data_IF_356933455047
#
_entry.id   IF_356933455047
#
_cell.length_a   1.000
_cell.length_b   1.000
_cell.length_c   1.000
_cell.angle_alpha   90.00
_cell.angle_beta   90.00
_cell.angle_gamma   90.00
#
_symmetry.space_group_name_H-M   'P 1'
#
loop_
_entity.id
_entity.type
_entity.pdbx_description
1 polymer ?
#
# COMPACT_ATOMS: atom_id res chain seq x y z
N UNK A 1 12.64 -26.73 20.51
CA UNK A 1 11.51 -26.05 19.19
C UNK A 1 10.68 -26.71 19.10
N UNK A 2 10.00 -28.23 19.19
CA UNK A 2 8.50 -28.64 18.97
C UNK A 2 7.81 -27.94 19.65
N UNK A 3 7.64 -27.27 20.65
CA UNK A 3 6.95 -26.14 21.89
C UNK A 3 6.60 -25.08 20.86
N UNK A 4 7.79 -24.40 20.57
CA UNK A 4 7.76 -23.04 19.72
C UNK A 4 7.03 -23.66 18.21
N UNK A 5 6.62 -24.72 17.45
CA UNK A 5 6.62 -25.22 16.63
C UNK A 5 4.96 -25.13 16.43
N UNK A 6 4.10 -25.90 17.95
CA UNK A 6 2.95 -25.77 18.27
C UNK A 6 2.63 -24.48 18.09
N UNK A 7 3.52 -23.41 18.97
CA UNK A 7 2.49 -22.29 19.36
C UNK A 7 2.67 -21.31 18.45
N UNK A 8 3.23 -21.79 16.96
CA UNK A 8 3.12 -21.00 15.75
C UNK A 8 1.91 -21.65 14.85
N UNK A 9 1.96 -22.91 14.69
CA UNK A 9 1.26 -23.42 14.54
C UNK A 9 -0.39 -23.27 15.26
N UNK A 10 -0.32 -23.12 16.15
CA UNK A 10 -1.58 -22.49 17.16
C UNK A 10 -2.01 -20.67 16.83
N UNK A 11 -1.22 -19.92 16.23
CA UNK A 11 -1.16 -18.72 16.35
C UNK A 11 -1.72 -18.40 14.85
N UNK A 12 -1.24 -19.67 13.77
CA UNK A 12 -1.94 -19.04 12.64
C UNK A 12 -3.17 -19.51 12.49
N UNK A 13 -3.78 -20.98 12.94
CA UNK A 13 -5.19 -20.98 12.55
C UNK A 13 -6.37 -20.37 13.74
N UNK A 14 -5.13 -19.68 14.63
CA UNK A 14 -6.38 -18.68 15.76
C UNK A 14 -6.56 -17.12 14.33
N UNK A 15 -5.53 -16.83 13.32
CA UNK A 15 -5.45 -15.82 12.78
C UNK A 15 -6.20 -16.83 11.21
N UNK A 16 -7.04 -16.94 11.27
CA UNK A 16 -7.58 -18.13 9.85
C UNK A 16 -6.62 -18.73 8.93
N UNK A 17 -5.40 -19.11 8.99
CA UNK A 17 -4.35 -19.64 8.22
C UNK A 17 -4.15 -21.00 8.46
N UNK A 18 -3.95 -21.81 7.37
CA UNK A 18 -4.03 -23.60 7.66
C UNK A 18 -2.46 -23.76 8.72
N UNK A 19 -2.91 -23.68 9.98
CA UNK A 19 -1.71 -23.87 10.77
C UNK A 19 -1.60 -24.79 10.74
N UNK A 20 -2.64 -25.99 10.80
CA UNK A 20 -1.53 -27.53 11.11
C UNK A 20 -1.03 -27.71 9.54
N UNK A 21 -1.66 -27.58 8.36
CA UNK A 21 -0.90 -28.32 7.46
C UNK A 21 0.36 -27.39 6.75
N UNK A 22 0.56 -26.08 7.04
CA UNK A 22 1.73 -25.35 6.68
C UNK A 22 3.28 -25.81 7.12
N UNK A 23 3.94 -25.85 5.87
CA UNK A 23 5.14 -26.31 6.17
C UNK A 23 6.38 -25.79 7.06
N UNK A 24 7.09 -26.67 8.01
CA UNK A 24 7.74 -25.68 9.09
C UNK A 24 8.78 -26.37 8.83
N UNK A 25 9.74 -25.44 8.67
CA UNK A 25 11.29 -25.95 7.89
C UNK A 25 12.72 -24.91 9.09
N UNK A 26 12.76 -26.07 9.52
CA UNK A 26 13.96 -25.73 10.72
C UNK A 26 14.92 -25.60 10.37
N UNK A 27 15.59 -23.99 10.53
CA UNK A 27 16.81 -23.76 9.67
C UNK A 27 17.87 -23.06 10.81
N UNK A 28 19.49 -23.30 10.59
CA UNK A 28 20.02 -22.15 10.77
C UNK A 28 21.39 -21.96 9.78
N UNK A 29 20.59 -20.46 10.05
CA UNK A 29 21.05 -19.11 8.96
C UNK A 29 23.19 -19.15 9.24
N UNK A 30 22.98 -19.14 10.11
CA UNK A 30 24.50 -19.04 10.57
C UNK A 30 25.19 -19.49 10.14
N UNK A 31 24.90 -21.38 10.51
CA UNK A 31 25.81 -22.59 10.21
C UNK A 31 25.72 -22.87 8.51
N UNK A 32 24.61 -22.11 7.95
CA UNK A 32 24.97 -22.39 6.79
C UNK A 32 25.45 -21.54 6.25
N UNK A 33 25.44 -20.36 6.39
CA UNK A 33 26.64 -19.38 6.23
C UNK A 33 28.02 -19.37 6.35
N UNK A 34 28.37 -20.69 7.35
CA UNK A 34 29.80 -20.98 7.63
C UNK A 34 29.94 -22.06 6.75
N UNK A 35 28.94 -22.51 6.38
CA UNK A 35 29.33 -23.90 5.25
C UNK A 35 28.87 -25.13 5.83
N UNK A 36 28.06 -25.65 6.78
CA UNK A 36 27.60 -26.50 7.58
C UNK A 36 26.70 -27.31 6.28
N UNK A 37 27.18 -28.45 5.54
CA UNK A 37 26.11 -28.87 4.77
C UNK A 37 24.92 -29.29 5.04
N UNK A 38 24.75 -29.54 5.81
CA UNK A 38 23.59 -30.60 6.29
C UNK A 38 22.37 -28.82 6.42
N UNK A 39 22.82 -28.01 6.79
CA UNK A 39 22.05 -26.37 7.26
C UNK A 39 21.92 -25.46 5.91
N UNK A 40 23.11 -25.94 5.39
CA UNK A 40 22.81 -25.29 3.44
C UNK A 40 21.63 -26.11 3.01
N UNK A 41 21.67 -27.27 3.10
CA UNK A 41 20.51 -27.81 2.70
C UNK A 41 19.07 -27.74 3.01
N UNK A 42 19.17 -27.29 4.45
CA UNK A 42 18.19 -26.90 4.45
C UNK A 42 17.40 -25.69 4.46
N UNK A 43 18.27 -24.54 4.07
CA UNK A 43 17.97 -23.51 3.56
C UNK A 43 17.19 -23.94 2.23
N UNK A 44 17.79 -24.82 1.29
CA UNK A 44 17.39 -24.95 -0.27
C UNK A 44 15.83 -25.83 0.02
N UNK A 45 15.83 -26.41 0.83
CA UNK A 45 14.30 -27.29 1.28
C UNK A 45 13.28 -26.26 2.08
N UNK A 46 13.78 -25.15 2.20
CA UNK A 46 12.99 -24.21 2.81
C UNK A 46 12.67 -23.21 1.04
N UNK A 47 13.29 -23.24 0.58
CA UNK A 47 13.29 -22.47 -0.92
C UNK A 47 11.87 -23.38 -1.75
N UNK A 48 12.79 -24.34 -1.63
CA UNK A 48 11.75 -25.41 -2.34
C UNK A 48 10.44 -25.63 -1.96
N UNK A 49 9.95 -25.72 -0.29
CA UNK A 49 8.93 -25.61 0.57
C UNK A 49 8.00 -23.87 0.15
N UNK A 50 8.90 -22.67 0.21
CA UNK A 50 7.87 -21.67 -0.97
C UNK A 50 7.61 -21.96 -2.11
N UNK A 51 8.45 -22.52 -2.91
CA UNK A 51 7.56 -22.48 -4.51
C UNK A 51 6.82 -23.70 -4.58
N UNK A 52 6.49 -24.33 -3.57
CA UNK A 52 5.49 -25.24 -3.65
C UNK A 52 4.40 -25.09 -2.86
N UNK A 53 3.87 -24.06 -1.59
CA UNK A 53 3.21 -24.01 -1.21
C UNK A 53 2.99 -22.38 -1.12
N UNK A 54 3.57 -21.03 -1.78
CA UNK A 54 2.90 -19.96 -1.86
C UNK A 54 2.37 -19.81 -3.57
N UNK A 55 1.12 -19.77 -3.76
CA UNK A 55 0.44 -19.86 -5.27
C UNK A 55 1.02 -18.10 -5.44
N UNK A 56 1.28 -18.51 -6.68
CA UNK A 56 1.73 -17.16 -7.90
C UNK A 56 0.47 -16.36 -7.46
N UNK A 57 0.11 -15.23 -6.94
CA UNK A 57 -0.26 -13.51 -6.59
C UNK A 57 -1.35 -13.50 -8.35
N UNK A 58 -2.41 -13.32 -8.18
CA UNK A 58 -3.27 -12.66 -9.25
C UNK A 58 -3.25 -11.15 -9.21
N UNK A 59 -2.66 -11.19 -10.63
CA UNK A 59 -2.08 -9.90 -11.01
C UNK A 59 -3.48 -8.89 -11.47
N UNK A 60 -3.60 -7.71 -11.42
CA UNK A 60 -4.57 -7.24 -12.19
C UNK A 60 -3.75 -6.36 -13.41
N UNK A 61 -3.50 -7.25 -14.34
CA UNK A 61 -3.54 -6.58 -15.57
C UNK A 61 -3.93 -5.88 -16.68
N UNK A 62 -5.19 -6.09 -16.49
CA UNK A 62 -6.09 -5.71 -17.03
C UNK A 62 -7.15 -4.14 -16.79
N UNK A 63 -6.50 -4.35 -16.12
CA UNK A 63 -6.80 -2.54 -15.47
C UNK A 63 -6.01 -1.67 -15.99
N UNK A 64 -6.33 -0.34 -15.84
CA UNK A 64 -5.81 0.88 -16.03
C UNK A 64 -4.64 1.00 -15.39
N UNK A 65 -3.21 1.52 -16.07
CA UNK A 65 -1.76 1.51 -15.00
C UNK A 65 -2.32 2.48 -13.92
N UNK A 66 -1.66 2.39 -12.69
CA UNK A 66 -1.46 2.81 -11.59
C UNK A 66 -0.98 2.33 -10.65
N UNK A 67 0.39 3.27 -10.20
CA UNK A 67 1.72 3.49 -9.74
C UNK A 67 1.39 4.22 -8.33
N UNK A 68 1.38 4.18 -7.21
CA UNK A 68 2.02 5.55 -6.21
C UNK A 68 2.86 5.66 -6.08
N UNK A 69 3.93 6.80 -5.47
CA UNK A 69 4.31 7.40 -6.38
C UNK A 69 5.25 7.28 -4.02
N UNK A 70 6.26 6.44 -4.32
CA UNK A 70 7.31 6.38 -2.97
C UNK A 70 8.75 7.18 -2.82
N UNK A 71 8.64 7.34 -4.01
CA UNK A 71 10.14 8.61 -3.70
C UNK A 71 10.78 9.10 -5.14
N UNK A 72 11.05 10.12 -5.16
CA UNK A 72 11.73 10.90 -6.19
C UNK A 72 13.07 11.27 -6.20
N UNK A 73 13.70 10.84 -7.38
CA UNK A 73 15.08 10.56 -7.18
C UNK A 73 15.50 11.86 -8.41
N UNK A 74 16.60 12.14 -8.70
CA UNK A 74 17.31 12.68 -10.07
C UNK A 74 18.73 12.38 -10.29
N UNK A 75 18.85 11.58 -11.58
CA UNK A 75 20.00 10.95 -11.65
C UNK A 75 20.31 12.00 -12.98
N UNK A 76 22.12 12.75 -12.57
CA UNK A 76 22.77 13.54 -13.39
C UNK A 76 22.74 13.17 -14.48
N UNK A 77 22.24 14.00 -15.50
CA UNK A 77 22.19 13.40 -16.84
C UNK A 77 20.75 12.75 -17.84
N UNK A 78 20.17 12.48 -16.80
CA UNK A 78 18.76 11.45 -16.94
C UNK A 78 18.07 11.75 -16.52
N UNK A 79 17.43 12.75 -16.15
CA UNK A 79 16.75 13.11 -15.39
C UNK A 79 16.10 12.66 -14.15
N UNK A 80 14.46 12.97 -13.67
CA UNK A 80 13.64 13.02 -12.96
C UNK A 80 13.72 11.37 -13.07
N UNK A 81 13.53 10.46 -11.56
CA UNK A 81 13.57 9.21 -11.74
C UNK A 81 12.15 9.22 -10.50
N UNK A 82 10.92 8.48 -10.93
CA UNK A 82 10.16 7.88 -9.68
C UNK A 82 10.35 6.45 -9.31
N UNK A 83 10.01 6.13 -8.03
CA UNK A 83 9.86 4.55 -7.71
C UNK A 83 8.67 4.14 -7.03
N UNK A 84 7.82 3.01 -7.23
CA UNK A 84 7.17 2.44 -6.81
C UNK A 84 6.80 1.41 -7.00
N UNK A 85 5.19 0.68 -6.35
CA UNK A 85 5.02 -0.59 -6.69
C UNK A 85 3.93 -0.60 -7.46
N UNK A 86 3.73 -1.08 -8.91
CA UNK A 86 2.74 -0.86 -9.34
C UNK A 86 1.57 -1.89 -8.89
N UNK A 87 0.57 -0.94 -8.54
CA UNK A 87 -0.60 -1.48 -8.12
C UNK A 87 -1.83 -2.17 -9.01
N UNK A 88 -1.73 -1.85 -10.11
CA UNK A 88 -2.28 -2.35 -11.26
C UNK A 88 -1.96 -2.37 -12.78
N UNK A 89 -2.40 -2.96 -13.52
CA UNK A 89 -1.77 -2.69 -15.06
C UNK A 89 -0.53 -2.89 -15.47
N UNK A 90 -0.13 -2.17 -16.75
CA UNK A 90 1.12 -2.16 -17.34
C UNK A 90 1.13 -0.95 -17.83
N UNK A 91 2.50 -0.52 -18.00
CA UNK A 91 3.09 0.84 -18.34
C UNK A 91 4.38 0.01 -19.06
N UNK A 92 4.59 0.45 -20.44
CA UNK A 92 5.61 0.57 -21.54
C UNK A 92 6.60 1.86 -21.62
N UNK A 93 7.80 1.87 -22.17
CA UNK A 93 8.56 2.62 -22.34
C UNK A 93 7.73 3.39 -23.84
N UNK A 94 7.87 4.78 -23.44
CA UNK A 94 7.14 5.37 -24.45
C UNK A 94 5.99 5.90 -24.31
N UNK A 95 4.99 5.22 -23.12
CA UNK A 95 3.98 5.52 -22.54
C UNK A 95 3.71 6.94 -22.21
N UNK A 96 2.95 8.09 -22.86
CA UNK A 96 2.31 8.99 -21.75
C UNK A 96 1.55 8.48 -20.74
N UNK A 97 1.92 9.29 -19.28
CA UNK A 97 1.44 9.19 -18.46
C UNK A 97 0.64 10.53 -17.46
N UNK A 98 -0.38 10.34 -16.71
CA UNK A 98 -0.63 11.74 -15.45
C UNK A 98 -0.02 11.42 -14.31
N UNK A 99 0.71 12.62 -14.09
CA UNK A 99 0.91 12.46 -12.30
C UNK A 99 -0.49 13.18 -11.54
N UNK A 100 -1.17 12.35 -10.47
CA UNK A 100 -2.15 12.84 -10.07
C UNK A 100 -2.43 13.41 -8.15
N UNK A 101 -2.70 13.94 -7.51
CA UNK A 101 -3.16 14.13 -6.39
C UNK A 101 -2.37 15.01 -5.96
N UNK A 102 -2.61 15.83 -4.74
CA UNK A 102 -0.95 16.82 -3.94
C UNK A 102 -1.38 17.80 -4.52
N UNK A 103 -0.83 17.96 -5.74
CA UNK A 103 -0.47 19.03 -6.67
C UNK A 103 -1.95 19.30 -8.03
N UNK A 104 -1.47 20.24 -8.75
CA UNK A 104 -1.62 20.03 -10.04
C UNK A 104 -1.64 19.13 -11.15
N UNK A 105 -2.56 18.60 -12.08
CA UNK A 105 -2.36 17.63 -12.65
C UNK A 105 -1.10 17.85 -14.03
N UNK A 106 -0.14 16.73 -13.37
CA UNK A 106 1.08 16.92 -15.06
C UNK A 106 0.82 15.62 -15.93
N UNK A 107 1.18 16.04 -16.93
CA UNK A 107 1.16 14.71 -18.31
C UNK A 107 2.74 14.58 -18.76
N UNK A 108 3.23 13.72 -18.56
CA UNK A 108 4.65 13.45 -18.97
C UNK A 108 4.93 12.09 -19.17
N UNK A 109 5.69 11.56 -19.95
CA UNK A 109 6.36 10.38 -20.69
C UNK A 109 7.44 9.85 -19.97
N UNK A 110 6.91 7.86 -20.02
CA UNK A 110 8.00 7.07 -19.39
C UNK A 110 9.10 6.84 -20.00
N UNK A 111 10.23 7.43 -20.29
CA UNK A 111 11.19 7.17 -21.23
C UNK A 111 12.55 6.03 -20.59
N UNK A 112 12.04 5.42 -19.61
CA UNK A 112 12.72 4.25 -19.22
C UNK A 112 11.70 3.67 -18.27
N UNK A 113 12.44 2.12 -17.76
CA UNK A 113 12.16 1.46 -16.70
C UNK A 113 13.38 0.44 -15.92
N UNK A 114 13.11 0.53 -14.63
CA UNK A 114 13.88 -0.14 -14.26
C UNK A 114 14.14 -0.70 -13.14
N UNK A 115 14.43 -2.02 -12.80
CA UNK A 115 13.72 -2.84 -11.82
C UNK A 115 15.56 -3.42 -11.68
N UNK A 116 15.38 -3.52 -10.31
CA UNK A 116 17.14 -4.00 -9.98
C UNK A 116 18.27 -3.89 -10.95
N UNK A 117 18.19 -2.81 -10.90
CA UNK A 117 19.49 -2.33 -11.80
C UNK A 117 19.19 -2.88 -13.62
N UNK A 118 18.43 -3.49 -14.06
CA UNK A 118 18.02 -3.80 -15.35
C UNK A 118 17.16 -3.17 -16.07
N UNK A 119 17.47 -2.86 -16.96
CA UNK A 119 16.36 -1.82 -18.15
C UNK A 119 15.17 -3.11 -18.12
N UNK A 120 14.12 -2.57 -18.54
CA UNK A 120 13.12 -3.39 -18.77
C UNK A 120 11.78 -2.27 -20.28
N UNK A 121 11.62 -3.26 -20.64
CA UNK A 121 10.84 -2.57 -22.23
C UNK A 121 9.31 -2.37 -21.99
N UNK A 122 9.30 -3.05 -20.71
CA UNK A 122 7.45 -2.71 -19.93
C UNK A 122 7.62 -3.19 -18.26
N UNK A 123 6.78 -2.53 -17.71
CA UNK A 123 6.73 -3.33 -16.01
C UNK A 123 4.91 -3.39 -15.90
N UNK A 124 4.66 -3.95 -15.01
CA UNK A 124 2.87 -5.04 -14.63
C UNK A 124 3.12 -5.05 -13.26
N UNK A 125 2.03 -4.88 -12.71
CA UNK A 125 1.11 -4.72 -11.25
C UNK A 125 2.37 -6.17 -10.42
N UNK A 126 2.51 -5.51 -9.57
CA UNK A 126 3.13 -6.36 -8.42
C UNK A 126 4.58 -5.77 -8.29
N UNK A 127 4.91 -4.97 -9.78
CA UNK A 127 6.40 -4.60 -9.93
C UNK A 127 6.61 -3.84 -9.12
N UNK A 128 8.10 -3.63 -8.43
CA UNK A 128 8.84 -2.52 -7.65
C UNK A 128 9.52 -2.15 -8.56
N UNK A 129 9.22 -0.48 -9.30
CA UNK A 129 10.08 -0.36 -10.41
C UNK A 129 10.51 1.36 -10.17
N UNK A 130 11.61 1.85 -10.98
CA UNK A 130 11.64 2.93 -11.11
C UNK A 130 11.56 3.33 -12.73
N UNK A 131 10.92 4.44 -12.94
CA UNK A 131 10.04 5.04 -13.79
C UNK A 131 11.13 6.66 -14.16
N UNK A 132 11.83 6.40 -15.32
CA UNK A 132 12.19 7.59 -15.54
C UNK A 132 11.48 8.61 -16.79
N UNK A 133 11.13 9.57 -16.44
CA UNK A 133 10.20 10.62 -16.72
C UNK A 133 10.87 11.88 -17.81
N UNK A 134 10.13 12.30 -19.10
CA UNK A 134 10.65 13.01 -19.85
C UNK A 134 9.90 14.53 -19.12
N UNK A 135 11.15 15.55 -19.13
CA UNK A 135 10.87 16.87 -18.88
C UNK A 135 10.06 17.06 -17.34
N UNK A 136 10.44 16.38 -16.50
CA UNK A 136 9.42 16.67 -15.27
C UNK A 136 10.54 16.74 -13.95
N UNK A 137 10.57 18.05 -13.34
CA UNK A 137 11.81 18.38 -12.16
C UNK A 137 11.14 17.40 -11.03
N UNK A 138 12.21 17.35 -10.69
CA UNK A 138 12.43 16.88 -9.24
C UNK A 138 11.26 17.87 -8.06
N UNK A 139 11.01 18.40 -8.12
CA UNK A 139 10.28 19.63 -7.50
C UNK A 139 8.63 19.48 -7.52
N UNK A 140 8.30 18.82 -9.01
CA UNK A 140 7.48 18.65 -9.82
C UNK A 140 6.39 17.63 -9.08
N UNK A 141 7.34 16.73 -8.11
CA UNK A 141 6.14 15.54 -8.25
C UNK A 141 7.06 14.98 -6.53
N UNK A 142 5.81 14.76 -5.62
CA UNK A 142 5.82 13.72 -4.38
C UNK A 142 5.78 12.82 -4.05
N UNK A 143 6.34 12.01 -3.16
CA UNK A 143 5.56 10.87 -2.56
C UNK A 143 4.15 11.69 -2.26
N UNK A 144 2.78 10.30 -2.73
CA UNK A 144 1.71 9.96 -2.05
C UNK A 144 1.00 10.64 -3.53
N UNK A 145 1.57 11.42 -4.75
CA UNK A 145 1.26 11.42 -5.92
C UNK A 145 0.76 9.96 -6.13
N UNK A 146 0.31 9.56 -7.35
CA UNK A 146 0.14 8.49 -7.96
C UNK A 146 0.53 8.57 -9.65
N UNK A 147 1.03 7.96 -10.27
CA UNK A 147 1.47 7.77 -11.94
C UNK A 147 0.01 6.80 -12.44
N UNK A 148 -0.12 7.50 -13.24
CA UNK A 148 -1.77 6.91 -13.89
C UNK A 148 -1.67 6.78 -15.50
N UNK A 149 -2.26 5.36 -16.02
CA UNK A 149 -2.44 6.05 -17.44
C UNK A 149 -3.78 7.37 -17.66
N UNK A 150 -3.16 8.01 -18.75
CA UNK A 150 -4.48 9.63 -18.83
C UNK A 150 -5.72 9.50 -18.39
N UNK A 151 -6.19 10.23 -17.86
CA UNK A 151 -7.69 10.27 -17.77
C UNK A 151 -8.50 9.04 -16.67
N UNK A 152 -7.75 8.21 -16.22
CA UNK A 152 -8.34 7.32 -15.66
C UNK A 152 -8.46 7.12 -14.04
N UNK A 153 -7.77 8.01 -13.53
CA UNK A 153 -8.43 8.93 -12.02
C UNK A 153 -8.67 10.12 -11.47
N UNK A 154 -8.97 10.54 -11.31
CA UNK A 154 -9.12 12.09 -10.44
C UNK A 154 -8.84 12.42 -8.80
N UNK A 155 -8.47 13.56 -8.91
CA UNK A 155 -7.99 13.93 -7.17
C UNK A 155 -9.17 14.55 -6.52
N UNK A 156 -9.28 14.03 -5.72
CA UNK A 156 -10.71 14.18 -4.90
C UNK A 156 -10.73 14.44 -3.76
N UNK A 157 -11.18 15.38 -2.89
CA UNK A 157 -11.11 15.91 -1.11
C UNK A 157 -12.22 15.24 -0.56
N UNK A 158 -13.51 15.15 -0.87
CA UNK A 158 -14.87 15.01 0.28
C UNK A 158 -15.39 13.05 -0.48
N UNK A 159 -14.99 12.56 0.71
CA UNK A 159 -15.71 11.06 0.36
C UNK A 159 -16.53 10.53 1.95
N UNK A 160 -17.66 9.43 1.36
CA UNK A 160 -18.13 8.67 2.34
C UNK A 160 -17.63 7.54 2.44
N UNK A 161 -16.81 7.19 3.49
CA UNK A 161 -16.48 5.68 4.10
C UNK A 161 -17.37 4.67 5.08
N UNK A 162 -17.45 3.72 5.01
CA UNK A 162 -17.13 2.53 6.33
C UNK A 162 -16.27 2.64 6.71
N UNK A 163 -15.97 2.61 7.81
CA UNK A 163 -15.15 2.68 9.20
C UNK A 163 -14.93 1.92 10.45
N UNK A 164 -14.27 0.85 10.73
CA UNK A 164 -13.88 0.42 11.71
C UNK A 164 -12.86 0.85 13.09
N UNK A 165 -13.51 1.68 14.32
CA UNK A 165 -12.39 2.42 15.13
C UNK A 165 -12.17 1.05 16.17
N UNK A 166 -10.31 0.82 15.67
CA UNK A 166 -9.96 -0.03 16.40
C UNK A 166 -10.42 0.05 18.45
N UNK A 167 -10.44 -1.29 18.55
CA UNK A 167 -10.70 -1.16 20.29
C UNK A 167 -9.34 -0.88 20.98
N UNK A 168 -9.30 -0.83 22.32
CA UNK A 168 -8.13 -0.65 23.08
C UNK A 168 -7.27 -1.93 23.25
N UNK A 169 -7.66 -3.36 23.25
CA UNK A 169 -7.37 -3.92 22.73
C UNK A 169 -6.59 -4.70 21.95
N UNK A 170 -6.32 -4.14 20.54
CA UNK A 170 -6.00 -4.16 19.46
C UNK A 170 -4.99 -3.12 19.28
N UNK A 171 -4.69 -1.96 20.34
CA UNK A 171 -3.81 -1.19 20.84
C UNK A 171 -4.29 0.11 19.95
N UNK A 172 -5.47 0.78 19.65
CA UNK A 172 -6.31 1.44 18.94
C UNK A 172 -6.68 2.70 20.28
N UNK A 173 -8.15 3.57 20.21
CA UNK A 173 -8.20 4.48 21.05
C UNK A 173 -8.80 3.67 22.40
N UNK A 174 -8.51 4.55 23.14
CA UNK A 174 -8.86 4.12 24.58
C UNK A 174 -10.34 5.27 25.07
N UNK A 175 -10.72 5.76 24.55
CA UNK A 175 -11.58 7.19 24.20
C UNK A 175 -12.48 7.36 23.15
N UNK A 176 -14.20 7.59 22.92
CA UNK A 176 -15.12 8.14 22.05
C UNK A 176 -14.04 9.20 21.55
N UNK A 177 -14.77 9.48 19.99
CA UNK A 177 -14.17 10.77 18.97
C UNK A 177 -15.97 11.28 18.90
N UNK A 178 -15.86 12.75 18.46
CA UNK A 178 -17.09 13.18 18.33
C UNK A 178 -16.78 13.97 16.93
N UNK A 179 -18.13 14.11 15.99
CA UNK A 179 -17.61 15.15 14.80
C UNK A 179 -17.11 16.31 15.35
N UNK A 180 -16.45 16.61 13.78
CA UNK A 180 -15.34 17.73 13.71
C UNK A 180 -13.90 16.96 14.18
N UNK A 181 -13.65 15.35 14.50
CA UNK A 181 -12.24 14.92 14.87
C UNK A 181 -11.42 15.00 13.48
N UNK A 182 -9.93 15.30 13.62
CA UNK A 182 -9.51 15.91 12.41
C UNK A 182 -7.86 14.60 12.48
N UNK A 183 -7.88 13.53 12.58
CA UNK A 183 -6.78 12.27 12.24
C UNK A 183 -6.39 12.83 10.95
N UNK A 184 -5.52 11.69 10.74
CA UNK A 184 -4.86 11.61 9.67
C UNK A 184 -5.24 10.42 8.92
N UNK A 185 -5.19 10.41 7.68
CA UNK A 185 -6.01 8.91 6.83
C UNK A 185 -4.96 8.89 5.97
N UNK A 186 -4.36 7.43 6.03
CA UNK A 186 -3.31 7.56 5.23
C UNK A 186 -3.93 6.26 4.01
N UNK A 187 -3.47 6.97 2.81
CA UNK A 187 -3.76 6.74 1.34
C UNK A 187 -2.77 6.17 0.80
N UNK A 188 -2.51 4.75 0.50
CA UNK A 188 -1.39 4.47 -0.73
C UNK A 188 -0.50 4.88 0.71
N UNK A 189 0.70 5.84 -0.09
CA UNK A 189 1.68 6.10 0.17
C UNK A 189 1.74 7.63 0.74
N UNK A 190 0.77 8.31 1.13
CA UNK A 190 0.49 9.74 1.69
C UNK A 190 -0.52 9.63 2.64
N UNK A 191 -0.20 10.67 3.79
CA UNK A 191 -1.37 10.88 4.70
C UNK A 191 -1.93 12.51 4.69
N UNK A 192 -3.16 12.71 4.67
CA UNK A 192 -3.51 13.86 4.62
C UNK A 192 -4.48 13.88 6.01
N UNK A 193 -4.60 15.24 6.73
CA UNK A 193 -5.82 15.27 7.61
C UNK A 193 -6.87 15.41 6.87
N UNK A 194 -8.05 15.34 7.49
CA UNK A 194 -9.17 15.34 6.98
C UNK A 194 -10.25 15.39 8.27
N UNK A 195 -11.39 15.98 7.87
CA UNK A 195 -12.16 16.28 8.72
C UNK A 195 -13.70 14.97 9.17
N UNK A 196 -14.07 14.55 9.84
CA UNK A 196 -14.82 13.91 10.48
C UNK A 196 -16.06 13.80 10.45
N UNK A 197 -17.22 13.98 9.81
CA UNK A 197 -18.68 14.23 9.96
C UNK A 197 -19.28 13.32 9.97
N UNK A 198 -20.25 12.95 11.50
CA UNK A 198 -20.96 11.74 11.33
C UNK A 198 -22.30 11.70 11.55
N UNK A 199 -23.06 10.36 10.89
CA UNK A 199 -24.55 10.44 10.33
C UNK A 199 -25.19 11.11 11.45
N UNK A 200 -26.44 11.93 10.64
CA UNK A 200 -27.13 12.17 11.57
C UNK A 200 -28.07 10.97 13.01
N UNK A 201 -27.95 11.56 14.42
CA UNK A 201 -28.48 10.98 15.08
C UNK A 201 -27.28 10.12 15.90
N UNK A 202 -26.46 10.30 15.28
CA UNK A 202 -24.57 9.72 16.03
C UNK A 202 -24.22 11.21 16.59
N UNK A 203 -23.58 11.15 17.98
CA UNK A 203 -23.29 11.92 18.79
C UNK A 203 -21.76 11.98 18.63
N UNK A 204 -21.29 10.27 18.85
CA UNK A 204 -19.89 9.61 19.11
C UNK A 204 -19.42 8.20 18.89
N UNK A 205 -18.50 7.78 18.63
CA UNK A 205 -18.25 6.75 17.88
C UNK A 205 -16.89 6.01 19.02
N UNK A 206 -17.62 5.03 19.39
CA UNK A 206 -16.36 3.95 20.69
C UNK A 206 -15.65 3.51 19.68
N UNK A 207 -14.05 3.20 20.68
CA UNK A 207 -13.38 1.91 19.83
C UNK A 207 -13.96 0.82 19.89
N UNK A 208 -13.81 -0.07 18.84
CA UNK A 208 -14.41 -0.97 18.39
C UNK A 208 -15.61 -0.71 17.88
N UNK A 209 -16.42 -0.22 17.26
CA UNK A 209 -17.37 0.35 16.61
C UNK A 209 -16.98 0.18 15.22
N UNK A 210 -18.05 0.01 14.28
CA UNK A 210 -18.09 0.14 12.82
C UNK A 210 -19.24 1.46 12.95
N UNK A 211 -18.59 2.41 11.65
CA UNK A 211 -19.43 3.16 11.35
C UNK A 211 -19.62 4.24 10.03
N UNK A 212 -20.62 4.43 9.17
CA UNK A 212 -20.62 5.37 8.15
C UNK A 212 -19.80 6.89 8.70
N UNK A 213 -19.14 7.19 7.78
CA UNK A 213 -19.11 8.44 7.92
C UNK A 213 -18.53 9.51 6.92
N UNK A 214 -18.79 10.68 6.85
CA UNK A 214 -18.56 11.53 5.50
C UNK A 214 -17.10 12.24 6.05
N UNK A 215 -16.05 12.70 5.25
CA UNK A 215 -14.79 13.05 5.35
C UNK A 215 -14.38 14.32 4.45
N UNK A 216 -14.21 14.92 4.94
CA UNK A 216 -13.50 16.43 3.88
C UNK A 216 -12.09 16.50 4.07
N UNK A 217 -10.94 15.84 3.11
CA UNK A 217 -9.68 15.86 3.27
C UNK A 217 -9.04 17.82 3.12
N UNK A 218 -8.46 18.06 3.39
CA UNK A 218 -7.35 19.41 3.52
C UNK A 218 -6.70 19.63 2.51
N UNK A 219 -6.60 18.14 1.27
CA UNK A 219 -6.02 18.25 0.15
C UNK A 219 -6.47 17.08 -0.50
N UNK A 220 -7.01 17.41 -1.85
CA UNK A 220 -7.29 16.26 -2.97
C UNK A 220 -6.29 15.54 -2.76
N UNK A 221 -6.16 14.08 -2.94
CA UNK A 221 -5.89 12.98 -3.38
C UNK A 221 -6.30 12.29 -4.78
N UNK A 222 -5.47 11.46 -5.25
CA UNK A 222 -6.22 9.97 -6.15
C UNK A 222 -6.76 8.94 -5.59
N UNK A 223 -8.24 8.98 -5.95
CA UNK A 223 -9.16 8.38 -4.87
C UNK A 223 -9.97 7.57 -5.64
N UNK A 224 -10.61 6.63 -5.42
CA UNK A 224 -11.54 5.47 -6.13
C UNK A 224 -12.43 5.32 -4.93
N UNK A 225 -13.66 4.95 -5.47
CA UNK A 225 -14.62 3.88 -4.63
C UNK A 225 -13.85 2.42 -4.41
N UNK A 226 -13.84 1.78 -3.38
CA UNK A 226 -13.27 0.83 -2.90
C UNK A 226 -12.02 0.76 -2.30
N UNK A 227 -11.42 2.02 -2.33
CA UNK A 227 -9.99 2.21 -1.83
C UNK A 227 -9.92 2.55 -0.06
N UNK A 228 -8.77 1.40 0.09
CA UNK A 228 -8.87 1.08 1.57
C UNK A 228 -8.05 2.47 2.26
N UNK A 229 -8.16 2.85 3.43
CA UNK A 229 -7.14 3.59 4.70
C UNK A 229 -6.90 3.24 5.78
N UNK A 230 -6.08 3.92 6.13
CA UNK A 230 -6.07 3.51 8.03
C UNK A 230 -6.11 5.15 8.50
N UNK A 231 -6.51 4.78 9.39
CA UNK A 231 -6.76 6.30 10.42
C UNK A 231 -5.68 6.37 11.60
N UNK A 232 -5.04 7.15 11.76
CA UNK A 232 -4.19 7.55 12.57
C UNK A 232 -3.88 8.74 13.07
N UNK A 233 -3.55 9.16 14.73
CA UNK A 233 -3.65 10.20 15.55
C UNK A 233 -2.14 9.35 16.42
N UNK A 234 -1.37 10.72 16.40
CA UNK A 234 0.39 10.53 16.93
C UNK A 234 0.75 9.11 16.86
N UNK A 235 1.19 8.65 15.11
CA UNK A 235 1.59 7.34 14.89
C UNK A 235 0.87 6.22 14.97
N UNK A 236 0.00 6.03 16.44
CA UNK A 236 -0.54 4.80 16.14
C UNK A 236 -1.81 4.96 15.41
N UNK A 237 -2.37 4.09 15.01
CA UNK A 237 -3.10 3.75 13.69
C UNK A 237 -4.57 3.47 14.79
N UNK A 238 -5.68 4.19 14.67
CA UNK A 238 -7.10 3.55 15.45
C UNK A 238 -8.29 3.91 14.82
N UNK A 239 -8.34 3.13 13.44
CA UNK A 239 -8.96 2.65 12.68
C UNK A 239 -8.81 2.75 10.79
N UNK A 240 -9.08 1.74 10.43
CA UNK A 240 -8.90 1.47 9.20
C UNK A 240 -10.84 1.54 8.27
N UNK A 241 -10.62 1.85 7.09
CA UNK A 241 -12.05 2.16 6.23
C UNK A 241 -11.54 1.96 5.03
N UNK A 242 -12.87 1.96 4.06
CA UNK A 242 -12.63 1.58 2.59
C UNK A 242 -14.00 2.83 2.10
N UNK A 243 -13.51 3.48 1.10
CA UNK A 243 -14.43 4.70 0.46
C UNK A 243 -15.56 3.95 0.01
N UNK A 244 -16.92 4.72 0.06
CA UNK A 244 -17.77 3.64 -0.52
C UNK A 244 -18.79 4.90 -1.35
N UNK A 245 -18.17 5.77 -1.49
CA UNK A 245 -18.76 6.99 -2.22
C UNK A 245 -17.57 8.10 -2.40
N UNK A 246 -17.43 8.60 -3.78
CA UNK A 246 -16.48 10.03 -3.61
C UNK A 246 -18.13 11.21 -3.87
N UNK A 247 -17.72 12.56 -2.98
CA UNK A 247 -18.80 13.48 -2.64
C UNK A 247 -18.12 15.17 -3.29
N UNK A 248 -16.77 14.93 -3.06
CA UNK A 248 -16.32 16.37 -3.76
C UNK A 248 -14.80 16.09 -4.54
#
# INVERSE_FOLDING_TARGET
LDLVEMEVRELLSKYEFPGDDAPVIQVSALKALEGDEKWGQRVIDLMDACDENIPEPQRDLDKAFLMPVEDVFTITGRGTVITGKIERGQVKVNDEVEIVGIRDKQKTTVTGIEMFRKLLDYAEAGENVGLLLRGTKREDVERGQVVVKPGSITPHTGFDANVYILSKDEGGRHNPFYANYRPQFYFRTTDVTGVITLPAGTEMVMPGDTTEMAVELIQAIAMEEGLRFAIREGGRTVGAGTVTKITK
#
